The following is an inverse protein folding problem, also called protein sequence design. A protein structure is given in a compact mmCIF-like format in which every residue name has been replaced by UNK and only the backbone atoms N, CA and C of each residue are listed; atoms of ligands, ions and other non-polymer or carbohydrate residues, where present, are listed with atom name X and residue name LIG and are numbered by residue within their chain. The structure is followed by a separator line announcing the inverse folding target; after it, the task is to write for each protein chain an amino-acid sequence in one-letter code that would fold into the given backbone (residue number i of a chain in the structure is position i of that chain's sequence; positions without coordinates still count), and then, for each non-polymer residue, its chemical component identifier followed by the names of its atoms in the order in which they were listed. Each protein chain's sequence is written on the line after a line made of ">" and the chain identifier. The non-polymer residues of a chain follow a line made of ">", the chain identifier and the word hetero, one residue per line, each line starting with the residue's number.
data_IF_856801686301
#
_entry.id   IF_856801686301
#
_cell.length_a   1.000
_cell.length_b   1.000
_cell.length_c   1.000
_cell.angle_alpha   90.00
_cell.angle_beta   90.00
_cell.angle_gamma   90.00
#
_symmetry.space_group_name_H-M   'P 1'
#
loop_
_entity.id
_entity.type
_entity.pdbx_description
1 polymer ?
#
# COMPACT_ATOMS: atom_id res chain seq x y z
N UNK A 1 -34.41 19.14 -22.92
CA UNK A 1 -35.15 17.96 -22.22
C UNK A 1 -33.93 18.23 -20.69
N UNK A 2 -34.58 17.47 -19.96
CA UNK A 2 -33.31 17.88 -18.41
C UNK A 2 -32.99 16.38 -18.40
N UNK A 3 -31.97 16.30 -18.56
CA UNK A 3 -31.33 14.60 -18.28
C UNK A 3 -31.97 14.10 -17.01
N UNK A 4 -32.24 12.94 -16.92
CA UNK A 4 -32.42 12.31 -15.63
C UNK A 4 -33.70 11.70 -15.05
N UNK A 5 -35.09 11.71 -16.13
CA UNK A 5 -36.39 10.98 -15.04
C UNK A 5 -36.63 10.02 -16.44
N UNK A 6 -35.88 9.03 -16.14
CA UNK A 6 -36.08 7.59 -16.57
C UNK A 6 -37.57 6.82 -15.48
N UNK A 7 -38.29 6.49 -15.95
CA UNK A 7 -39.41 5.81 -15.05
C UNK A 7 -39.16 4.09 -14.68
N UNK A 8 -38.88 4.28 -13.20
CA UNK A 8 -39.07 2.86 -13.01
C UNK A 8 -39.16 2.02 -13.29
N UNK A 9 -38.47 0.70 -13.95
CA UNK A 9 -39.38 -0.13 -14.67
C UNK A 9 -40.37 -1.19 -13.75
N UNK A 10 -39.66 -0.86 -12.62
CA UNK A 10 -40.85 -2.27 -11.52
C UNK A 10 -41.93 -1.40 -11.47
N UNK A 11 -41.96 -0.25 -10.78
CA UNK A 11 -43.15 0.66 -10.23
C UNK A 11 -43.70 2.19 -11.28
N UNK A 12 -43.07 2.35 -12.20
CA UNK A 12 -43.53 3.49 -12.94
C UNK A 12 -43.38 4.60 -12.85
N UNK A 13 -42.38 4.53 -11.10
CA UNK A 13 -42.32 5.55 -10.60
C UNK A 13 -40.77 6.63 -11.21
N UNK A 14 -41.42 7.74 -11.62
CA UNK A 14 -40.44 8.94 -12.17
C UNK A 14 -39.66 8.92 -10.86
N UNK A 15 -39.42 8.97 -9.40
CA UNK A 15 -38.69 9.32 -8.61
C UNK A 15 -37.37 8.63 -8.93
N UNK A 16 -36.85 8.42 -9.34
CA UNK A 16 -35.35 7.91 -9.32
C UNK A 16 -34.22 8.71 -9.46
N UNK A 17 -33.75 8.43 -8.99
CA UNK A 17 -31.91 9.46 -8.51
C UNK A 17 -31.20 8.37 -9.60
N UNK A 18 -29.26 8.86 -9.78
CA UNK A 18 -28.62 7.21 -10.18
C UNK A 18 -28.16 7.65 -8.95
N UNK A 19 -26.89 6.15 -9.19
CA UNK A 19 -26.53 5.76 -7.62
C UNK A 19 -25.13 6.26 -7.96
N UNK A 20 -24.37 7.10 -8.17
CA UNK A 20 -23.44 7.69 -7.95
C UNK A 20 -23.55 9.44 -7.22
N UNK A 21 -24.77 9.47 -7.58
CA UNK A 21 -25.15 10.86 -6.76
C UNK A 21 -25.64 10.69 -5.52
N UNK A 22 -26.54 9.22 -5.36
CA UNK A 22 -26.75 9.11 -3.87
C UNK A 22 -25.89 8.47 -3.22
N UNK A 23 -24.73 7.56 -3.87
CA UNK A 23 -23.46 7.59 -2.86
C UNK A 23 -23.03 8.66 -2.63
N UNK A 24 -22.39 9.80 -3.35
CA UNK A 24 -21.86 10.90 -2.85
C UNK A 24 -22.72 11.70 -1.98
N UNK A 25 -24.15 11.91 -2.16
CA UNK A 25 -25.12 12.61 -1.08
C UNK A 25 -24.86 11.40 0.32
N UNK A 26 -24.58 10.82 0.18
CA UNK A 26 -24.54 9.82 1.67
C UNK A 26 -23.14 9.84 2.48
N UNK A 27 -22.52 10.71 1.61
CA UNK A 27 -21.03 11.43 2.85
C UNK A 27 -21.05 12.52 3.27
N UNK A 28 -21.02 12.77 4.82
CA UNK A 28 -20.98 13.89 5.47
C UNK A 28 -19.31 13.71 6.47
N UNK A 29 -18.87 15.05 6.21
CA UNK A 29 -18.04 15.59 6.49
C UNK A 29 -18.43 16.31 7.77
N UNK A 30 -18.13 15.66 9.34
CA UNK A 30 -18.08 16.77 10.45
C UNK A 30 -16.90 16.79 10.68
N UNK A 31 -17.13 17.84 11.87
CA UNK A 31 -15.48 17.94 12.79
C UNK A 31 -16.15 17.90 14.41
N UNK A 32 -15.49 16.47 15.09
CA UNK A 32 -15.29 16.38 16.14
C UNK A 32 -14.35 17.08 17.04
N UNK A 33 -14.82 17.67 18.08
CA UNK A 33 -13.57 18.83 19.05
C UNK A 33 -13.60 17.72 20.28
N UNK A 34 -12.11 17.50 20.18
CA UNK A 34 -12.19 16.67 21.42
C UNK A 34 -10.83 17.23 22.20
N UNK A 35 -11.14 16.72 23.68
CA UNK A 35 -9.92 17.54 24.35
C UNK A 35 -8.88 16.83 24.73
N UNK A 36 -8.04 16.58 24.11
CA UNK A 36 -6.84 15.99 24.12
C UNK A 36 -5.47 16.44 24.56
N UNK A 37 -4.63 15.99 25.21
CA UNK A 37 -3.13 16.26 25.72
C UNK A 37 -2.27 16.88 24.65
N UNK A 38 -2.09 18.15 24.45
CA UNK A 38 -1.55 18.90 22.84
C UNK A 38 0.22 19.40 23.40
N UNK A 39 0.32 18.84 24.82
CA UNK A 39 2.04 19.52 24.97
C UNK A 39 1.93 18.93 27.00
N UNK A 40 2.72 19.51 27.59
CA UNK A 40 3.54 19.25 28.67
C UNK A 40 4.19 20.77 28.87
N UNK A 41 3.97 21.88 30.02
CA UNK A 41 4.32 22.17 31.07
C UNK A 41 5.22 21.69 31.53
N UNK A 42 6.76 21.72 31.50
CA UNK A 42 7.37 20.96 32.07
C UNK A 42 8.25 21.79 33.12
N UNK A 43 8.54 21.61 34.47
CA UNK A 43 9.19 22.31 35.51
C UNK A 43 10.42 22.12 35.71
N UNK A 44 11.65 22.95 34.82
CA UNK A 44 12.74 22.16 35.57
C UNK A 44 13.42 23.15 36.65
N UNK A 45 14.04 22.31 37.55
CA UNK A 45 14.93 23.17 38.69
C UNK A 45 16.47 22.66 38.19
N UNK A 46 16.87 24.34 38.35
CA UNK A 46 18.39 23.80 37.98
C UNK A 46 19.31 24.46 39.18
N UNK A 47 20.02 23.70 39.16
CA UNK A 47 21.09 23.63 40.58
C UNK A 47 22.89 24.07 40.41
N UNK A 48 23.15 24.88 40.85
CA UNK A 48 24.74 25.02 40.39
C UNK A 48 25.47 24.85 41.42
N UNK A 49 25.86 23.79 41.05
CA UNK A 49 27.50 23.16 42.37
C UNK A 49 28.29 24.06 42.29
N UNK A 50 29.18 24.28 43.32
CA UNK A 50 30.16 24.79 43.47
C UNK A 50 31.68 24.94 42.62
N UNK A 51 32.16 23.65 42.37
CA UNK A 51 32.70 22.92 40.99
C UNK A 51 32.05 23.78 39.28
N UNK A 52 30.79 24.71 39.59
CA UNK A 52 30.54 25.42 38.52
C UNK A 52 29.79 24.56 37.33
N UNK A 53 29.65 23.34 37.83
CA UNK A 53 28.75 22.29 37.27
C UNK A 53 27.12 22.63 37.28
N UNK A 54 26.53 22.92 36.42
CA UNK A 54 24.87 23.08 36.20
C UNK A 54 24.09 22.22 35.74
N UNK A 55 23.44 21.56 37.06
CA UNK A 55 22.81 20.29 37.38
C UNK A 55 21.09 20.64 36.90
N UNK A 56 20.85 20.17 35.59
CA UNK A 56 19.03 20.49 35.26
C UNK A 56 17.88 19.46 35.40
N UNK A 57 17.34 19.59 36.28
CA UNK A 57 16.25 18.39 36.70
C UNK A 57 14.97 18.54 36.45
N UNK A 58 13.88 17.56 35.97
CA UNK A 58 12.93 17.93 34.96
C UNK A 58 12.09 17.26 37.05
N UNK A 59 11.37 18.44 37.49
CA UNK A 59 10.79 18.13 38.86
C UNK A 59 9.63 17.77 38.34
N UNK A 60 8.63 18.44 37.50
CA UNK A 60 7.67 17.99 37.48
C UNK A 60 6.86 18.13 35.95
N UNK A 61 6.02 17.59 35.34
CA UNK A 61 5.35 17.94 34.20
C UNK A 61 3.42 18.17 34.43
N UNK A 62 2.96 18.88 33.78
CA UNK A 62 1.76 18.79 33.43
C UNK A 62 1.26 19.05 32.36
N UNK A 63 0.40 18.05 32.29
CA UNK A 63 -0.19 18.05 31.41
C UNK A 63 -1.48 19.16 30.31
N UNK A 64 -1.38 20.03 29.31
CA UNK A 64 -1.62 20.92 28.79
C UNK A 64 -2.78 20.28 27.54
N UNK A 65 -4.24 20.43 27.96
CA UNK A 65 -5.04 19.99 27.32
C UNK A 65 -5.84 21.17 26.28
N UNK A 66 -5.96 20.53 25.47
CA UNK A 66 -6.37 21.55 24.40
C UNK A 66 -7.04 20.97 23.03
N UNK A 67 -8.52 21.91 22.60
CA UNK A 67 -9.39 21.48 21.98
C UNK A 67 -8.90 21.21 20.69
N UNK A 68 -8.94 19.82 20.15
CA UNK A 68 -8.27 19.23 19.15
C UNK A 68 -9.32 19.08 18.29
N UNK A 69 -9.75 19.41 16.71
CA UNK A 69 -10.57 19.46 16.00
C UNK A 69 -9.72 18.30 15.10
N UNK A 70 -11.09 17.05 15.12
CA UNK A 70 -10.66 15.74 14.38
C UNK A 70 -12.02 16.00 12.92
N UNK A 71 -11.36 15.63 12.03
CA UNK A 71 -12.17 15.23 11.00
C UNK A 71 -12.80 14.31 10.87
N UNK A 72 -14.04 14.25 11.45
CA UNK A 72 -14.59 13.02 11.11
C UNK A 72 -15.64 12.43 9.94
N UNK A 73 -15.53 11.40 8.85
CA UNK A 73 -16.13 11.29 8.01
C UNK A 73 -17.33 9.93 8.35
N UNK A 74 -18.53 10.66 7.80
CA UNK A 74 -19.56 9.36 8.41
C UNK A 74 -20.51 8.86 6.95
N UNK A 75 -20.56 7.87 6.65
CA UNK A 75 -21.18 7.38 5.23
C UNK A 75 -22.58 6.78 5.84
N UNK A 76 -23.45 7.60 5.16
CA UNK A 76 -25.22 6.48 5.56
C UNK A 76 -25.08 5.17 4.78
N UNK A 77 -26.00 4.54 5.48
CA UNK A 77 -26.51 3.32 5.07
C UNK A 77 -26.76 2.74 3.71
N UNK A 78 -27.69 4.09 2.52
CA UNK A 78 -27.95 3.84 1.64
C UNK A 78 -26.50 3.93 0.91
N UNK A 79 -25.28 4.80 1.23
CA UNK A 79 -24.42 5.16 0.58
C UNK A 79 -23.33 4.18 0.31
N UNK A 80 -23.34 3.14 1.61
CA UNK A 80 -22.67 1.91 2.01
C UNK A 80 -23.40 0.89 0.89
N UNK A 81 -24.49 1.16 0.48
CA UNK A 81 -25.20 -0.14 -0.13
C UNK A 81 -25.44 0.29 -1.26
N UNK A 82 -24.97 1.15 -2.11
CA UNK A 82 -24.51 1.69 -3.59
C UNK A 82 -23.21 2.06 -3.63
N UNK A 83 -22.26 2.03 -2.98
CA UNK A 83 -20.75 2.08 -3.11
C UNK A 83 -19.98 1.54 -4.69
N UNK A 84 -19.30 2.20 -4.98
CA UNK A 84 -18.72 1.27 -6.20
C UNK A 84 -18.55 -0.20 -5.81
N UNK A 85 -17.83 -0.69 -6.94
CA UNK A 85 -17.31 -1.57 -6.47
C UNK A 85 -16.15 -1.66 -5.78
N UNK A 86 -15.45 -2.94 -4.80
CA UNK A 86 -13.85 -2.67 -4.85
C UNK A 86 -13.45 -2.84 -5.56
N UNK A 87 -12.32 -2.03 -5.78
CA UNK A 87 -10.80 -2.93 -7.09
C UNK A 87 -10.12 -3.72 -6.52
N UNK A 88 -10.21 -5.13 -7.36
CA UNK A 88 -9.60 -5.86 -7.09
C UNK A 88 -8.52 -5.96 -6.56
N UNK A 89 -7.62 -6.97 -5.82
CA UNK A 89 -6.29 -7.44 -5.04
C UNK A 89 -5.69 -8.28 -6.37
N UNK A 90 -4.90 -6.99 -7.04
CA UNK A 90 -3.86 -7.70 -8.12
C UNK A 90 -3.39 -8.23 -7.07
N UNK A 91 -3.06 -10.27 -8.07
CA UNK A 91 -1.92 -11.19 -7.68
C UNK A 91 -0.31 -10.36 -7.88
N UNK A 92 0.64 -10.21 -6.69
CA UNK A 92 1.92 -9.99 -7.29
C UNK A 92 2.61 -10.94 -8.02
N UNK A 93 3.80 -10.37 -8.74
CA UNK A 93 4.59 -11.12 -9.66
C UNK A 93 5.22 -12.25 -8.59
N UNK A 94 5.34 -13.29 -9.17
CA UNK A 94 6.17 -14.00 -7.88
C UNK A 94 7.69 -13.71 -7.93
N UNK A 95 8.35 -13.53 -8.85
CA UNK A 95 9.53 -13.29 -8.88
C UNK A 95 9.85 -11.89 -10.03
N UNK A 96 10.78 -11.06 -9.62
CA UNK A 96 11.85 -10.07 -10.48
C UNK A 96 12.66 -10.53 -10.66
N UNK A 97 13.29 -10.55 -12.15
CA UNK A 97 14.84 -11.17 -12.29
C UNK A 97 15.75 -10.01 -11.45
N UNK A 98 15.31 -9.15 -11.20
CA UNK A 98 16.25 -8.18 -10.46
C UNK A 98 16.35 -8.38 -9.67
N UNK A 99 15.24 -8.72 -8.46
CA UNK A 99 15.45 -9.07 -7.08
C UNK A 99 15.96 -10.47 -6.84
N UNK A 100 16.21 -11.67 -7.89
CA UNK A 100 17.14 -12.59 -7.63
C UNK A 100 17.88 -11.94 -8.05
N UNK A 101 18.82 -11.39 -8.86
CA UNK A 101 19.79 -11.01 -9.12
C UNK A 101 20.73 -10.13 -8.14
N UNK A 102 19.96 -8.86 -7.47
CA UNK A 102 20.62 -8.27 -6.97
C UNK A 102 20.98 -8.98 -5.29
N UNK A 103 20.13 -9.96 -5.14
CA UNK A 103 20.07 -10.94 -3.44
C UNK A 103 21.11 -11.87 -3.82
N UNK A 104 21.62 -12.32 -4.93
CA UNK A 104 22.58 -13.29 -5.37
C UNK A 104 23.93 -12.40 -5.00
N UNK A 105 24.04 -11.41 -6.15
CA UNK A 105 25.66 -10.33 -6.22
C UNK A 105 25.67 -9.99 -5.35
N UNK A 106 24.74 -9.25 -4.50
CA UNK A 106 25.22 -8.03 -3.25
C UNK A 106 25.27 -8.79 -1.90
N UNK A 107 24.66 -10.15 -1.60
CA UNK A 107 24.14 -10.42 -0.63
C UNK A 107 25.35 -12.03 -0.45
N UNK A 108 24.52 -12.83 -1.29
CA UNK A 108 25.51 -14.18 -1.15
C UNK A 108 26.80 -14.26 -1.61
N UNK A 109 27.10 -13.49 -2.80
CA UNK A 109 28.70 -13.14 -2.98
C UNK A 109 29.78 -12.77 -2.35
N UNK A 110 29.54 -11.66 -1.56
CA UNK A 110 30.26 -11.27 -0.74
C UNK A 110 30.48 -12.04 0.68
N UNK A 111 29.57 -13.01 1.01
CA UNK A 111 29.23 -14.13 2.16
C UNK A 111 29.90 -15.31 1.90
N UNK A 112 30.00 -15.83 0.67
CA UNK A 112 30.86 -17.02 -0.09
C UNK A 112 32.20 -16.36 0.01
N UNK A 113 32.75 -15.47 -0.64
CA UNK A 113 33.75 -15.29 -0.82
C UNK A 113 34.70 -15.17 0.36
N UNK A 114 33.62 -14.40 1.69
CA UNK A 114 34.34 -14.31 2.63
C UNK A 114 34.79 -15.55 3.42
N UNK A 115 33.86 -16.28 3.41
CA UNK A 115 34.17 -17.29 3.73
C UNK A 115 34.92 -18.46 3.08
N UNK A 116 35.15 -18.26 1.73
CA UNK A 116 36.42 -19.08 0.83
C UNK A 116 37.67 -18.56 1.30
N UNK A 117 37.76 -17.02 1.71
CA UNK A 117 39.43 -16.32 2.18
C UNK A 117 39.53 -17.13 3.67
N UNK A 118 38.82 -17.15 4.47
CA UNK A 118 38.76 -17.46 5.97
C UNK A 118 39.17 -18.66 6.05
N UNK A 119 38.68 -19.47 4.91
CA UNK A 119 38.65 -20.83 5.30
C UNK A 119 40.49 -21.36 4.47
N UNK A 120 40.21 -20.71 3.63
CA UNK A 120 41.91 -21.05 2.97
C UNK A 120 43.01 -20.62 3.79
N UNK A 121 43.11 -19.31 4.48
CA UNK A 121 43.72 -18.87 5.32
C UNK A 121 44.15 -19.50 7.07
N UNK A 122 43.13 -19.94 6.83
CA UNK A 122 43.38 -20.27 8.27
C UNK A 122 43.04 -22.06 8.70
N UNK A 123 42.69 -22.62 7.57
CA UNK A 123 42.65 -24.24 7.98
C UNK A 123 43.75 -24.94 6.83
N UNK A 124 44.12 -23.90 5.86
CA UNK A 124 44.83 -24.55 4.67
C UNK A 124 46.03 -23.69 4.71
N UNK A 125 46.09 -22.58 5.25
CA UNK A 125 47.63 -21.30 5.36
C UNK A 125 47.86 -21.19 4.08
N UNK A 126 47.25 -21.01 3.31
CA UNK A 126 47.62 -20.48 1.62
C UNK A 126 47.11 -18.96 1.90
N UNK A 127 47.56 -17.75 1.02
CA UNK A 127 46.95 -16.80 0.71
C UNK A 127 46.62 -16.86 -0.87
N UNK A 128 45.34 -17.08 -1.10
CA UNK A 128 44.63 -16.85 -2.04
C UNK A 128 43.95 -15.26 -2.71
N UNK A 129 43.92 -14.69 -1.97
CA UNK A 129 43.62 -12.70 -2.30
C UNK A 129 43.50 -12.41 -3.71
N UNK A 130 44.91 -13.00 -4.34
CA UNK A 130 45.34 -12.93 -6.06
C UNK A 130 44.33 -13.98 -6.52
N UNK A 131 43.88 -14.87 -6.41
CA UNK A 131 42.68 -15.27 -6.82
C UNK A 131 41.21 -15.13 -6.54
N UNK A 132 40.85 -14.32 -5.89
CA UNK A 132 39.95 -14.02 -5.59
C UNK A 132 38.98 -13.33 -6.72
N UNK A 133 39.55 -11.73 -7.51
CA UNK A 133 38.99 -11.59 -8.59
C UNK A 133 38.70 -12.61 -9.86
N UNK A 134 39.55 -13.35 -10.06
CA UNK A 134 38.91 -14.92 -10.71
C UNK A 134 37.71 -15.23 -10.01
N UNK A 135 37.65 -15.62 -8.79
CA UNK A 135 36.54 -16.28 -8.42
C UNK A 135 34.93 -15.01 -8.24
N UNK A 136 35.34 -14.05 -8.16
CA UNK A 136 34.33 -13.51 -8.43
C UNK A 136 33.34 -13.15 -9.82
N UNK A 137 34.51 -13.12 -10.66
CA UNK A 137 34.07 -12.40 -11.96
C UNK A 137 33.39 -14.06 -12.42
N UNK A 138 34.12 -15.60 -12.17
CA UNK A 138 33.41 -16.96 -12.45
C UNK A 138 32.06 -17.00 -11.53
N UNK A 139 31.73 -16.45 -10.47
CA UNK A 139 30.79 -15.85 -9.64
C UNK A 139 29.50 -15.45 -10.43
N UNK A 140 29.92 -14.02 -11.08
CA UNK A 140 29.24 -13.14 -12.00
C UNK A 140 28.87 -13.95 -13.18
N UNK A 141 29.70 -14.59 -13.58
CA UNK A 141 29.09 -15.56 -15.07
C UNK A 141 28.32 -16.70 -14.59
N UNK A 142 28.15 -17.08 -13.33
CA UNK A 142 27.72 -18.26 -13.10
C UNK A 142 26.15 -17.83 -13.07
N UNK A 143 26.23 -17.02 -12.14
CA UNK A 143 25.09 -15.97 -12.01
C UNK A 143 23.81 -15.46 -12.97
N UNK A 144 24.78 -15.08 -13.80
CA UNK A 144 24.03 -14.29 -14.91
C UNK A 144 23.85 -15.41 -16.04
N UNK A 145 24.25 -16.77 -15.98
CA UNK A 145 24.38 -17.48 -17.41
C UNK A 145 22.92 -18.55 -16.20
N UNK A 146 23.20 -18.88 -14.95
CA UNK A 146 21.44 -19.31 -14.54
C UNK A 146 20.34 -18.38 -14.55
N UNK A 147 20.40 -17.09 -14.40
CA UNK A 147 19.76 -16.30 -14.93
C UNK A 147 19.02 -16.19 -16.55
N UNK A 148 19.44 -16.48 -17.21
CA UNK A 148 19.96 -16.88 -18.39
C UNK A 148 18.73 -17.50 -19.03
N UNK A 149 18.96 -19.16 -18.39
CA UNK A 149 18.69 -20.07 -18.59
C UNK A 149 16.98 -20.48 -17.53
N UNK A 150 16.81 -19.42 -16.16
CA UNK A 150 15.85 -19.15 -15.35
C UNK A 150 14.69 -18.55 -15.99
N UNK A 151 15.06 -16.88 -16.70
CA UNK A 151 14.72 -16.58 -17.82
C UNK A 151 13.36 -16.61 -18.28
N UNK A 152 12.89 -17.42 -19.44
CA UNK A 152 11.99 -17.94 -19.72
C UNK A 152 10.80 -18.81 -19.26
N UNK A 153 11.10 -19.61 -18.18
CA UNK A 153 9.94 -19.85 -16.94
C UNK A 153 9.29 -19.48 -16.07
N UNK A 154 10.27 -17.87 -15.70
CA UNK A 154 9.89 -16.70 -14.90
C UNK A 154 8.88 -15.49 -15.94
N UNK A 155 9.53 -15.76 -16.84
CA UNK A 155 8.42 -14.88 -18.01
C UNK A 155 7.23 -15.53 -17.98
N UNK A 156 6.93 -16.79 -18.80
CA UNK A 156 5.89 -17.18 -18.74
C UNK A 156 4.57 -17.56 -16.93
N UNK A 157 5.86 -17.32 -15.82
CA UNK A 157 4.97 -17.13 -15.09
C UNK A 157 4.47 -15.93 -14.33
N UNK A 158 5.37 -15.31 -14.86
CA UNK A 158 4.96 -13.70 -14.87
C UNK A 158 3.52 -12.90 -15.93
N UNK A 159 4.11 -13.53 -17.29
CA UNK A 159 2.66 -13.26 -18.19
C UNK A 159 1.31 -13.93 -18.43
N UNK A 160 1.53 -15.52 -17.26
CA UNK A 160 -0.18 -15.76 -16.82
C UNK A 160 -0.74 -14.92 -15.83
N UNK A 161 0.23 -14.35 -14.64
CA UNK A 161 -0.32 -13.71 -13.95
C UNK A 161 -1.19 -12.44 -14.31
N UNK A 162 0.00 -11.58 -14.92
CA UNK A 162 -0.54 -10.42 -15.73
C UNK A 162 -1.73 -10.44 -16.80
N UNK A 163 -1.85 -11.86 -17.06
CA UNK A 163 -3.81 -11.72 -17.76
C UNK A 163 -4.31 -11.95 -17.15
N UNK A 164 -4.26 -13.39 -15.90
CA UNK A 164 -5.33 -12.67 -15.22
C UNK A 164 -5.45 -11.59 -14.28
N UNK A 165 -4.80 -10.82 -14.11
CA UNK A 165 -4.75 -9.43 -13.65
C UNK A 165 -5.42 -8.95 -14.34
N UNK A 166 -4.70 -8.60 -15.68
CA UNK A 166 -5.64 -7.67 -16.56
C UNK A 166 -7.07 -8.18 -16.96
N UNK A 167 -7.37 -9.52 -16.88
CA UNK A 167 -8.87 -9.95 -17.08
C UNK A 167 -9.67 -9.73 -15.86
N UNK A 168 -9.50 -9.53 -14.70
CA UNK A 168 -9.83 -9.17 -13.35
C UNK A 168 -10.06 -7.67 -13.41
N UNK A 169 -9.01 -6.67 -14.19
CA UNK A 169 -9.36 -5.63 -14.50
C UNK A 169 -10.17 -5.30 -15.47
N UNK A 170 -10.18 -5.91 -16.28
CA UNK A 170 -11.20 -5.52 -17.47
C UNK A 170 -12.84 -6.22 -16.81
N UNK A 171 -13.17 -6.84 -16.08
CA UNK A 171 -14.30 -7.46 -15.45
C UNK A 171 -14.25 -6.20 -14.33
N UNK A 172 -13.44 -5.74 -13.72
CA UNK A 172 -13.91 -4.21 -12.88
C UNK A 172 -14.41 -2.97 -13.22
N UNK A 173 -13.60 -3.02 -14.66
CA UNK A 173 -13.88 -1.64 -15.48
C UNK A 173 -15.27 -2.00 -15.50
N UNK A 174 -16.06 -3.10 -16.56
CA UNK A 174 -17.43 -3.58 -16.36
C UNK A 174 -18.31 -2.77 -15.49
N UNK A 175 -17.85 -3.66 -14.66
CA UNK A 175 -18.83 -3.37 -13.24
C UNK A 175 -18.60 -2.13 -13.03
N UNK A 176 -17.43 -1.29 -12.97
CA UNK A 176 -17.68 0.23 -12.36
C UNK A 176 -18.92 1.17 -13.61
N UNK A 177 -18.67 1.18 -15.23
CA UNK A 177 -19.37 1.51 -15.73
C UNK A 177 -20.65 0.78 -15.90
N UNK A 178 -20.57 -0.35 -15.19
CA UNK A 178 -22.67 -0.67 -14.93
C UNK A 178 -22.89 0.16 -14.05
N UNK A 179 -21.89 0.28 -13.21
CA UNK A 179 -22.33 1.06 -11.62
C UNK A 179 -22.50 2.70 -12.16
N UNK A 180 -21.64 2.87 -12.72
CA UNK A 180 -22.04 4.40 -13.23
C UNK A 180 -22.92 5.06 -14.50
N UNK A 181 -23.35 3.90 -15.11
CA UNK A 181 -24.98 4.22 -16.04
C UNK A 181 -26.08 3.64 -14.91
N UNK A 182 -25.87 2.93 -13.90
CA UNK A 182 -27.03 2.60 -12.60
C UNK A 182 -27.73 3.46 -12.06
N UNK A 183 -29.17 3.49 -11.99
CA UNK A 183 -30.15 4.37 -11.14
C UNK A 183 -30.87 3.26 -9.99
N UNK A 184 -31.29 4.39 -9.19
CA UNK A 184 -32.29 3.50 -8.06
C UNK A 184 -33.72 4.30 -7.86
N UNK A 185 -34.55 3.60 -8.01
CA UNK A 185 -35.75 4.34 -7.29
C UNK A 185 -35.97 4.43 -6.21
N UNK A 186 -36.17 6.06 -5.71
CA UNK A 186 -36.14 5.94 -4.01
C UNK A 186 -37.98 6.00 -3.73
N UNK A 187 -38.54 5.11 -4.24
CA UNK A 187 -39.73 4.69 -4.38
C UNK A 187 -39.76 3.35 -3.85
N UNK A 188 -38.95 2.51 -4.74
CA UNK A 188 -39.44 0.92 -3.93
C UNK A 188 -37.74 0.29 -4.46
N UNK A 189 -36.72 1.00 -4.18
CA UNK A 189 -35.40 0.66 -3.98
C UNK A 189 -35.02 -0.07 -5.28
N UNK A 190 -35.72 -0.38 -6.29
CA UNK A 190 -35.25 -0.96 -7.30
C UNK A 190 -34.50 -0.66 -8.19
N UNK A 191 -32.92 -1.15 -8.19
CA UNK A 191 -31.97 -0.95 -9.08
C UNK A 191 -32.13 -1.01 -10.17
N UNK A 192 -31.84 -0.81 -11.20
CA UNK A 192 -31.63 -0.75 -12.97
C UNK A 192 -30.60 -0.16 -13.82
N UNK A 193 -30.18 -0.66 -14.66
CA UNK A 193 -29.08 0.06 -15.62
C UNK A 193 -29.59 0.37 -17.24
N UNK A 194 -29.55 1.60 -17.64
CA UNK A 194 -29.69 2.28 -18.34
C UNK A 194 -28.68 1.98 -19.57
N UNK A 195 -29.28 0.80 -20.63
CA UNK A 195 -28.30 1.02 -21.66
C UNK A 195 -28.64 2.02 -22.40
N UNK A 196 -27.60 2.58 -23.07
CA UNK A 196 -27.28 3.37 -24.34
C UNK A 196 -28.46 3.66 -25.96
#
# INVERSE_FOLDING_TARGET
>A
MEPGKLNCPNCGSENTSSIPLVYKSGHGTGTAVHREVVGYDVKVETTQHFDGHIETKEVGNRPIYENVSHTTHTMTDLAREVAPPSEPKLKEMPNSLVSVGCGAIGCLMPITLTIIYFVAKYQFNKDIWAWMDYLMYAFIACTVFYLIKAYPGMKKANEAVQSENDAEMARYRNRLEAWSRSYICNRCGHKFVVDD
#
